data_IF_241805142764
#
_entry.id   IF_241805142764
#
_cell.length_a   1.000
_cell.length_b   1.000
_cell.length_c   1.000
_cell.angle_alpha   90.00
_cell.angle_beta   90.00
_cell.angle_gamma   90.00
#
_symmetry.space_group_name_H-M   'P 1'
#
loop_
_entity.id
_entity.type
_entity.pdbx_description
1 polymer ?
#
# COMPACT_ATOMS: atom_id res chain seq x y z
N UNK A 1 -0.08 46.31 11.59
CA UNK A 1 -1.02 44.89 11.94
C UNK A 1 -1.29 44.33 10.76
N UNK A 2 0.20 44.07 9.91
CA UNK A 2 -0.25 43.81 8.34
C UNK A 2 0.77 42.63 7.79
N UNK A 3 1.95 42.60 7.92
CA UNK A 3 2.87 41.87 7.50
C UNK A 3 3.22 40.80 8.20
N UNK A 4 3.23 41.26 9.38
CA UNK A 4 3.92 39.74 10.59
C UNK A 4 2.59 38.58 10.45
N UNK A 5 1.59 39.01 10.22
CA UNK A 5 0.38 37.90 9.89
C UNK A 5 0.05 37.23 9.53
N UNK A 6 0.51 37.79 7.92
CA UNK A 6 0.42 37.35 6.39
C UNK A 6 1.71 36.64 6.39
N UNK A 7 3.21 37.08 6.95
CA UNK A 7 4.15 36.01 6.94
C UNK A 7 3.87 34.66 7.46
N UNK A 8 3.43 34.78 9.25
CA UNK A 8 2.73 33.70 9.65
C UNK A 8 1.69 32.64 9.00
N UNK A 9 0.59 33.32 8.22
CA UNK A 9 -0.01 32.43 7.53
C UNK A 9 0.59 31.34 6.70
N UNK A 10 1.15 32.25 5.87
CA UNK A 10 2.03 31.58 4.83
C UNK A 10 3.11 30.81 4.94
N UNK A 11 3.83 31.02 6.01
CA UNK A 11 4.51 29.50 6.84
C UNK A 11 3.77 28.69 6.90
N UNK A 12 2.29 28.70 7.91
CA UNK A 12 1.28 27.80 8.15
C UNK A 12 1.06 27.01 6.68
N UNK A 13 0.65 27.41 6.09
CA UNK A 13 0.26 27.32 4.51
C UNK A 13 1.35 26.40 3.57
N UNK A 14 2.88 26.55 3.90
CA UNK A 14 3.56 26.11 2.97
C UNK A 14 3.63 24.81 3.91
N UNK A 15 3.79 25.01 5.44
CA UNK A 15 4.14 23.02 5.76
C UNK A 15 3.25 22.52 5.86
N UNK A 16 1.71 22.98 5.67
CA UNK A 16 0.59 21.95 4.84
C UNK A 16 0.86 21.90 3.35
N UNK A 17 1.14 22.49 2.50
CA UNK A 17 1.63 21.81 1.47
C UNK A 17 3.06 20.75 1.22
N UNK A 18 4.12 21.17 1.99
CA UNK A 18 5.00 20.41 2.57
C UNK A 18 4.89 18.77 2.95
N UNK A 19 3.78 18.64 4.02
CA UNK A 19 3.39 17.74 4.08
C UNK A 19 2.62 16.67 3.47
N UNK A 20 1.38 17.56 2.75
CA UNK A 20 0.78 17.25 1.47
C UNK A 20 1.37 16.35 0.42
N UNK A 21 2.57 17.07 0.03
CA UNK A 21 3.62 16.15 -0.88
C UNK A 21 4.38 15.25 -0.76
N UNK A 22 4.81 15.16 0.52
CA UNK A 22 5.43 13.73 1.48
C UNK A 22 4.08 12.57 1.26
N UNK A 23 3.22 13.22 1.93
CA UNK A 23 2.28 12.35 2.08
C UNK A 23 1.82 11.55 0.05
N UNK A 24 1.37 12.12 -0.23
CA UNK A 24 1.20 12.06 -1.95
C UNK A 24 2.45 11.13 -2.79
N UNK A 25 3.60 11.55 -2.29
CA UNK A 25 4.88 10.71 -2.51
C UNK A 25 5.06 9.30 -2.00
N UNK A 26 4.65 9.11 -0.55
CA UNK A 26 4.51 7.74 0.07
C UNK A 26 3.48 7.41 -0.56
N UNK A 27 2.29 7.52 -1.34
CA UNK A 27 0.88 6.94 -1.31
C UNK A 27 1.53 6.05 -3.35
N UNK A 28 1.81 6.87 -4.13
CA UNK A 28 2.12 6.70 -4.96
C UNK A 28 3.49 5.26 -5.12
N UNK A 29 4.35 5.92 -4.26
CA UNK A 29 5.00 4.42 -4.17
C UNK A 29 4.44 3.61 -3.27
N UNK A 30 3.42 3.20 -2.55
CA UNK A 30 2.60 2.10 -2.13
C UNK A 30 1.99 1.47 -3.11
N UNK A 31 1.23 2.54 -3.81
CA UNK A 31 0.27 2.05 -5.37
C UNK A 31 1.44 1.16 -6.08
N UNK A 32 2.57 2.20 -6.51
CA UNK A 32 3.72 1.27 -7.28
C UNK A 32 3.91 -0.10 -7.17
N UNK A 33 3.97 -0.49 -6.11
CA UNK A 33 4.52 -1.48 -5.23
C UNK A 33 3.11 -2.51 -5.29
N UNK A 34 1.95 -1.95 -5.14
CA UNK A 34 0.82 -2.67 -4.96
C UNK A 34 0.70 -3.33 -6.48
N UNK A 35 0.78 -2.35 -7.76
CA UNK A 35 0.07 -2.97 -8.94
C UNK A 35 1.40 -3.74 -9.51
N UNK A 36 2.62 -3.51 -9.33
CA UNK A 36 3.77 -4.54 -9.38
C UNK A 36 3.82 -6.01 -8.94
N UNK A 37 3.07 -5.69 -7.70
CA UNK A 37 2.52 -7.70 -7.38
C UNK A 37 1.15 -8.05 -8.13
N UNK A 38 0.75 -6.98 -8.89
CA UNK A 38 -0.30 -7.79 -9.16
C UNK A 38 -2.06 -7.59 -8.04
N UNK A 39 -1.42 -6.36 -7.75
CA UNK A 39 -2.68 -6.14 -6.28
C UNK A 39 -2.70 -7.19 -5.73
N UNK A 40 -2.44 -8.49 -5.08
CA UNK A 40 -2.46 -9.70 -4.09
C UNK A 40 -1.62 -9.29 -2.97
N UNK A 41 -1.28 -8.70 -3.14
CA UNK A 41 -0.43 -7.95 -1.83
C UNK A 41 -0.77 -6.81 -0.92
N UNK A 42 -1.27 -7.49 0.42
CA UNK A 42 -1.94 -6.35 1.35
C UNK A 42 -0.68 -5.88 2.34
N UNK A 43 -0.97 -5.04 3.08
CA UNK A 43 -0.07 -4.15 3.79
C UNK A 43 0.94 -4.84 4.22
N UNK A 44 1.14 -5.94 4.95
CA UNK A 44 2.17 -6.90 5.21
C UNK A 44 2.98 -7.09 4.43
N UNK A 45 2.78 -7.43 3.31
CA UNK A 45 3.88 -7.95 2.36
C UNK A 45 4.16 -6.79 1.31
N UNK A 46 3.37 -5.54 1.20
CA UNK A 46 3.97 -4.13 0.61
C UNK A 46 5.26 -3.93 1.61
N UNK A 47 5.10 -3.85 3.09
CA UNK A 47 5.98 -3.34 3.53
C UNK A 47 7.07 -4.18 4.01
N UNK A 48 6.96 -5.32 3.89
CA UNK A 48 8.47 -6.00 3.65
C UNK A 48 9.17 -5.99 2.46
N UNK A 49 8.17 -5.71 1.63
CA UNK A 49 8.54 -5.21 -0.60
C UNK A 49 9.64 -3.81 -0.22
N UNK A 50 9.08 -2.50 0.65
CA UNK A 50 9.12 -1.23 1.06
C UNK A 50 10.39 -1.38 1.53
N UNK A 51 10.50 -2.01 2.50
CA UNK A 51 11.78 -2.48 3.51
C UNK A 51 13.06 -3.02 2.61
N UNK A 52 12.82 -4.03 2.15
CA UNK A 52 13.77 -4.39 1.28
C UNK A 52 13.77 -3.70 -0.01
N UNK A 53 13.37 -2.15 -0.60
CA UNK A 53 13.57 -1.34 -1.51
C UNK A 53 14.57 -0.11 -0.39
N UNK A 54 14.78 -0.52 0.58
CA UNK A 54 15.25 0.60 2.25
C UNK A 54 14.34 1.39 2.41
N UNK A 55 13.11 1.29 2.10
CA UNK A 55 11.74 2.54 2.67
C UNK A 55 10.96 2.05 3.50
N UNK A 56 11.39 1.97 4.88
CA UNK A 56 10.82 1.69 6.29
C UNK A 56 9.56 2.72 6.43
N UNK A 57 8.37 1.84 6.24
CA UNK A 57 7.21 1.96 6.61
C UNK A 57 6.68 1.20 7.46
N UNK A 58 5.94 1.56 9.08
CA UNK A 58 5.05 0.82 9.62
C UNK A 58 4.00 0.36 9.07
N UNK A 59 3.48 -0.94 9.12
CA UNK A 59 2.36 -1.76 8.40
C UNK A 59 1.03 -0.56 8.55
N UNK A 60 1.04 -0.11 9.86
CA UNK A 60 -0.53 0.42 10.02
C UNK A 60 -0.37 1.70 9.17
N UNK A 61 0.60 2.57 8.88
CA UNK A 61 0.85 3.52 8.09
C UNK A 61 0.28 2.84 6.40
N UNK A 62 0.87 1.94 6.23
CA UNK A 62 0.56 1.60 4.58
C UNK A 62 -0.68 0.76 4.60
N UNK A 63 -1.52 0.48 5.80
CA UNK A 63 -2.95 0.05 5.87
C UNK A 63 -3.73 1.18 5.74
N UNK A 64 -3.01 2.34 6.10
CA UNK A 64 -3.89 3.54 5.93
C UNK A 64 -3.91 4.17 4.59
N UNK A 65 -2.82 4.26 4.18
CA UNK A 65 -2.79 4.61 2.73
C UNK A 65 -3.32 3.76 1.46
N UNK A 66 -3.33 2.45 1.95
CA UNK A 66 -4.00 1.55 0.95
C UNK A 66 -5.44 2.17 1.06
N UNK A 67 -6.63 2.00 2.80
CA UNK A 67 -7.61 2.25 2.84
C UNK A 67 -8.10 3.65 2.16
N UNK A 68 -6.80 4.81 2.17
CA UNK A 68 -7.29 6.14 1.92
C UNK A 68 -7.48 6.41 0.19
N UNK A 69 -6.68 5.25 -0.66
CA UNK A 69 -6.51 5.31 -1.87
C UNK A 69 -7.52 4.16 -2.33
N UNK A 70 -8.89 3.57 -1.22
CA UNK A 70 -9.29 2.14 -1.76
C UNK A 70 -8.73 1.39 -2.56
N UNK A 71 -7.28 0.64 -2.01
CA UNK A 71 -6.94 0.03 -2.73
C UNK A 71 -7.34 -1.36 -1.59
N UNK A 72 -7.49 -2.44 -2.33
CA UNK A 72 -7.68 -3.91 -1.07
C UNK A 72 -6.86 -4.96 -1.92
N UNK A 73 -6.37 -5.41 -1.14
CA UNK A 73 -5.42 -6.84 -1.84
C UNK A 73 -6.69 -7.71 -2.19
N UNK A 74 -6.35 -8.44 -4.05
CA UNK A 74 -6.79 -9.52 -4.21
C UNK A 74 -6.78 -10.77 -3.25
N UNK A 75 -8.02 -11.10 -3.08
CA UNK A 75 -8.17 -12.61 -2.20
C UNK A 75 -7.54 -13.71 -3.53
N UNK A 76 -7.08 -14.65 -3.09
CA UNK A 76 -6.87 -15.90 -3.90
C UNK A 76 -8.43 -16.58 -3.79
N UNK A 77 -8.50 -16.46 -5.39
CA UNK A 77 -9.54 -17.70 -5.80
C UNK A 77 -9.62 -19.10 -5.10
N UNK A 78 -10.52 -19.73 -4.34
CA UNK A 78 -10.54 -20.93 -4.29
C UNK A 78 -10.81 -22.08 -5.23
N UNK A 79 -9.54 -22.79 -5.36
CA UNK A 79 -9.95 -23.58 -6.73
C UNK A 79 -10.67 -24.73 -6.57
N UNK A 80 -11.75 -25.10 -7.87
CA UNK A 80 -12.57 -25.97 -7.34
C UNK A 80 -11.76 -27.12 -7.66
N UNK A 81 -12.04 -28.40 -6.95
CA UNK A 81 -10.72 -29.38 -7.41
C UNK A 81 -11.83 -30.36 -8.67
N UNK A 82 -10.66 -30.35 -9.63
CA UNK A 82 -11.29 -31.27 -10.76
C UNK A 82 -10.95 -32.75 -10.49
N UNK A 83 -11.91 -33.45 -10.95
CA UNK A 83 -11.89 -34.89 -10.65
C UNK A 83 -10.94 -35.87 -10.83
N UNK A 84 -9.80 -35.29 -11.76
CA UNK A 84 -8.68 -35.60 -12.05
C UNK A 84 -8.03 -35.91 -11.31
N UNK A 85 -7.56 -34.91 -10.17
CA UNK A 85 -6.81 -35.05 -8.68
C UNK A 85 -7.06 -36.45 -7.89
N UNK A 86 -8.35 -36.54 -8.32
CA UNK A 86 -8.77 -37.87 -7.51
C UNK A 86 -7.97 -39.08 -7.55
N UNK A 87 -7.90 -39.17 -8.80
CA UNK A 87 -7.72 -40.35 -9.69
C UNK A 87 -6.14 -40.87 -9.27
N UNK A 88 -4.91 -40.01 -9.55
CA UNK A 88 -3.91 -39.73 -8.65
C UNK A 88 -3.78 -40.70 -7.39
N UNK A 89 -4.09 -39.65 -6.21
CA UNK A 89 -4.67 -40.57 -4.67
C UNK A 89 -4.99 -41.42 -4.50
N UNK A 90 -5.70 -42.31 -5.46
CA UNK A 90 -5.88 -44.02 -5.38
C UNK A 90 -5.11 -44.85 -6.25
N UNK A 91 -4.14 -44.26 -6.73
CA UNK A 91 -3.60 -45.37 -7.25
C UNK A 91 -2.08 -45.56 -6.59
N UNK A 92 -1.48 -45.56 -5.39
CA UNK A 92 -0.66 -45.41 -4.70
C UNK A 92 -1.04 -46.24 -2.96
N UNK A 93 -1.97 -46.65 -3.30
CA UNK A 93 -2.36 -47.67 -1.99
C UNK A 93 -2.93 -48.86 -2.74
#
# INVERSE_FOLDING_TARGET
MGDLARAFEEKQLLKIERRKRRQQERDRHVRRVFERHGERYGAPRIQRELAAEGLHANEKTIAAILGRQGLKAKAARKLKATKENRKWALRQR
#
